data_IF_852766276435
#
_entry.id   IF_852766276435
#
_cell.length_a   1.000
_cell.length_b   1.000
_cell.length_c   1.000
_cell.angle_alpha   90.00
_cell.angle_beta   90.00
_cell.angle_gamma   90.00
#
_symmetry.space_group_name_H-M   'P 1'
#
loop_
_entity.id
_entity.type
_entity.pdbx_description
1 polymer ?
#
# COMPACT_ATOMS: atom_id res chain seq x y z
N UNK A 1 15.72 1.54 12.22
CA UNK A 1 14.67 0.37 12.25
C UNK A 1 13.33 0.75 11.91
N UNK A 2 12.66 1.47 13.16
CA UNK A 2 11.46 1.49 13.30
C UNK A 2 10.64 2.05 11.94
N UNK A 3 11.06 3.31 11.27
CA UNK A 3 10.36 3.56 9.72
C UNK A 3 10.81 2.73 8.78
N UNK A 4 11.49 2.16 8.10
CA UNK A 4 11.51 1.03 7.09
C UNK A 4 10.98 -0.28 7.77
N UNK A 5 10.89 -0.86 8.71
CA UNK A 5 10.36 -2.01 9.08
C UNK A 5 8.99 -1.38 8.68
N UNK A 6 8.13 -0.95 9.92
CA UNK A 6 6.38 -0.35 9.95
C UNK A 6 6.01 0.46 8.55
N UNK A 7 6.83 1.21 7.74
CA UNK A 7 6.12 1.94 6.87
C UNK A 7 7.12 1.45 5.26
N UNK A 8 7.33 0.05 5.59
CA UNK A 8 7.77 -0.55 4.40
C UNK A 8 7.65 -1.76 3.88
N UNK A 9 8.23 -2.57 5.08
CA UNK A 9 8.82 -3.92 4.75
C UNK A 9 6.63 -4.60 5.41
N UNK A 10 6.51 -3.92 6.36
CA UNK A 10 4.93 -4.62 6.40
C UNK A 10 3.84 -4.45 5.77
N UNK A 11 4.21 -2.72 4.61
CA UNK A 11 3.32 -2.53 3.45
C UNK A 11 3.31 -3.46 2.77
N UNK A 12 4.83 -3.99 2.37
CA UNK A 12 4.68 -4.80 0.95
C UNK A 12 4.10 -6.25 1.85
N UNK A 13 4.04 -6.51 3.20
CA UNK A 13 3.61 -8.25 3.64
C UNK A 13 2.34 -7.35 3.03
N UNK A 14 1.51 -6.66 3.71
CA UNK A 14 0.01 -5.77 3.99
C UNK A 14 -0.49 -6.13 1.91
N UNK A 15 0.37 -5.30 1.21
CA UNK A 15 0.00 -5.51 -0.30
C UNK A 15 -0.25 -6.53 -1.13
N UNK A 16 0.80 -7.53 -0.27
CA UNK A 16 0.71 -9.57 -0.78
C UNK A 16 -0.35 -9.94 -0.22
N UNK A 17 -0.65 -9.77 0.83
CA UNK A 17 -1.66 -10.91 1.54
C UNK A 17 -2.96 -10.00 0.92
N UNK A 18 -3.15 -8.80 0.51
CA UNK A 18 -4.50 -8.27 0.19
C UNK A 18 -4.46 -9.08 -1.17
N UNK A 19 -3.63 -8.54 -1.98
CA UNK A 19 -3.31 -8.86 -3.44
C UNK A 19 -4.17 -10.39 -3.43
N UNK A 20 -2.75 -11.37 -2.68
CA UNK A 20 -3.49 -13.31 -2.16
C UNK A 20 -5.42 -13.43 -2.29
N UNK A 21 -5.61 -12.43 -1.25
CA UNK A 21 -7.07 -12.83 -0.74
C UNK A 21 -7.80 -12.18 -2.39
N UNK A 22 -7.61 -11.37 -2.54
CA UNK A 22 -8.37 -10.72 -4.40
C UNK A 22 -8.36 -11.65 -5.23
N UNK A 23 -7.34 -12.08 -4.96
CA UNK A 23 -6.93 -13.41 -6.76
C UNK A 23 -8.03 -14.26 -6.20
N UNK A 24 -7.93 -14.83 -4.76
CA UNK A 24 -9.02 -15.80 -4.46
C UNK A 24 -10.44 -15.53 -4.46
N UNK A 25 -11.03 -14.35 -3.69
CA UNK A 25 -12.26 -14.48 -4.12
C UNK A 25 -12.84 -13.21 -4.93
N UNK A 26 -12.08 -12.23 -6.09
CA UNK A 26 -12.65 -12.08 -7.46
C UNK A 26 -12.85 -12.80 -8.15
N UNK A 27 -12.08 -13.89 -8.36
CA UNK A 27 -12.08 -14.55 -9.95
C UNK A 27 -11.28 -13.78 -10.94
N UNK A 28 -11.14 -12.19 -10.55
CA UNK A 28 -10.45 -11.41 -11.33
C UNK A 28 -8.65 -12.38 -12.07
N UNK A 29 -8.27 -11.83 -13.42
CA UNK A 29 -7.13 -12.99 -13.51
C UNK A 29 -5.97 -11.87 -12.71
N UNK A 30 -5.17 -13.47 -12.27
CA UNK A 30 -3.69 -13.31 -11.90
C UNK A 30 -2.77 -11.78 -12.18
N UNK A 31 -2.71 -11.63 -13.28
CA UNK A 31 -1.52 -10.81 -14.09
C UNK A 31 -2.47 -9.43 -13.50
N UNK A 32 -3.45 -9.11 -13.72
CA UNK A 32 -4.47 -7.67 -13.41
C UNK A 32 -3.75 -7.71 -11.85
N UNK A 33 -4.06 -8.65 -10.82
CA UNK A 33 -3.73 -8.31 -9.41
C UNK A 33 -2.43 -8.08 -9.49
N UNK A 34 -1.14 -8.75 -10.33
CA UNK A 34 0.02 -8.55 -9.37
C UNK A 34 0.43 -7.51 -10.32
N UNK A 35 0.01 -6.76 -11.51
CA UNK A 35 0.65 -5.82 -12.07
C UNK A 35 -0.02 -4.48 -10.99
N UNK A 36 -1.05 -4.31 -10.27
CA UNK A 36 -1.43 -3.56 -9.18
C UNK A 36 -0.58 -3.66 -8.18
N UNK A 37 -0.25 -4.81 -7.77
CA UNK A 37 0.53 -5.31 -6.52
C UNK A 37 2.45 -4.58 -6.80
N UNK A 38 2.87 -4.73 -7.84
CA UNK A 38 4.03 -4.42 -8.26
C UNK A 38 3.95 -2.94 -8.26
N UNK A 39 3.02 -2.17 -8.74
CA UNK A 39 2.91 -0.63 -8.95
C UNK A 39 2.76 -0.26 -7.69
N UNK A 40 2.21 -0.94 -6.38
CA UNK A 40 1.73 -0.18 -5.21
C UNK A 40 2.90 -0.26 -4.50
N UNK A 41 4.03 -1.77 -4.14
CA UNK A 41 5.23 -2.08 -3.64
C UNK A 41 5.99 -1.06 -4.61
N UNK A 42 6.40 -1.00 -5.79
CA UNK A 42 7.26 0.60 -6.12
C UNK A 42 6.95 1.67 -6.04
N UNK A 43 5.39 2.29 -5.52
CA UNK A 43 5.47 3.42 -4.81
C UNK A 43 5.56 3.55 -3.33
N UNK A 44 5.43 2.31 -2.50
CA UNK A 44 5.75 1.90 -1.55
C UNK A 44 7.20 2.16 -0.98
N UNK A 45 8.27 2.11 -1.70
CA UNK A 45 9.55 2.09 -1.72
C UNK A 45 10.11 2.73 -2.03
N UNK A 46 9.69 3.77 -3.07
CA UNK A 46 10.29 5.04 -3.50
C UNK A 46 9.81 5.88 -2.58
N UNK A 47 9.02 5.80 -2.19
CA UNK A 47 8.42 6.98 -1.07
C UNK A 47 9.36 6.69 -0.16
N UNK A 48 8.64 5.85 1.03
CA UNK A 48 9.37 5.24 2.37
C UNK A 48 10.86 5.42 2.54
N UNK A 49 11.64 4.81 1.49
CA UNK A 49 13.07 4.71 1.57
C UNK A 49 13.53 6.24 1.06
N UNK A 50 12.99 7.45 0.93
CA UNK A 50 13.76 8.37 0.78
C UNK A 50 13.53 9.02 2.18
N UNK A 51 11.90 9.14 2.31
CA UNK A 51 10.64 9.44 3.16
C UNK A 51 11.34 9.34 4.73
N UNK A 52 11.94 8.67 5.28
CA UNK A 52 12.57 8.23 6.12
C UNK A 52 13.34 9.34 6.51
N UNK A 53 13.75 10.61 5.65
CA UNK A 53 14.46 11.34 5.91
C UNK A 53 13.53 12.62 6.60
N UNK A 54 12.24 12.13 7.09
CA UNK A 54 11.52 13.12 8.12
C UNK A 54 11.73 12.82 9.00
N UNK A 55 12.35 12.09 9.53
CA UNK A 55 13.02 11.27 10.86
C UNK A 55 13.93 12.80 11.14
N UNK A 56 15.21 12.86 9.98
CA UNK A 56 16.53 13.71 9.98
C UNK A 56 16.18 14.85 9.99
N UNK A 57 14.93 15.68 10.40
CA UNK A 57 14.75 17.07 10.50
C UNK A 57 15.81 17.79 11.61
N UNK A 58 15.40 16.90 12.99
CA UNK A 58 15.96 17.68 13.87
C UNK A 58 17.02 17.14 14.49
N UNK A 59 17.81 16.19 14.03
CA UNK A 59 18.37 15.50 14.77
C UNK A 59 20.32 15.28 14.61
N UNK A 60 20.25 16.44 14.05
CA UNK A 60 21.50 17.09 13.36
C UNK A 60 22.04 16.87 12.28
N UNK A 61 21.34 16.19 11.12
CA UNK A 61 21.65 15.92 10.01
C UNK A 61 21.58 17.24 9.47
N UNK A 62 22.38 17.20 7.81
CA UNK A 62 22.91 17.61 6.73
C UNK A 62 20.86 18.62 6.39
N UNK A 63 20.76 19.89 6.55
CA UNK A 63 19.65 20.54 6.11
C UNK A 63 18.70 19.93 4.72
N UNK A 64 19.52 19.31 3.47
CA UNK A 64 18.92 18.71 2.39
C UNK A 64 17.97 17.73 2.98
N UNK A 65 18.03 17.46 3.60
CA UNK A 65 17.05 16.60 4.53
C UNK A 65 15.92 16.81 4.73
N UNK A 66 15.92 18.12 5.16
CA UNK A 66 14.10 18.93 4.91
C UNK A 66 13.64 18.99 3.70
N UNK A 67 14.12 18.86 2.51
CA UNK A 67 13.38 19.05 1.27
C UNK A 67 13.52 17.64 0.98
N UNK A 68 14.19 16.71 0.81
CA UNK A 68 13.98 15.03 0.30
C UNK A 68 12.55 14.65 1.40
N UNK A 69 13.06 14.67 2.64
CA UNK A 69 11.86 13.75 3.80
C UNK A 69 10.46 14.18 3.72
N UNK A 70 10.43 15.79 3.63
CA UNK A 70 9.28 16.86 3.33
C UNK A 70 8.68 16.12 1.58
N UNK A 71 9.22 16.32 0.78
CA UNK A 71 8.63 15.54 -0.40
C UNK A 71 8.60 14.07 -0.35
N UNK A 72 9.22 13.16 0.07
CA UNK A 72 9.27 11.68 -0.37
C UNK A 72 8.15 11.62 0.54
N UNK A 73 8.11 12.20 1.81
CA UNK A 73 7.19 11.35 3.02
C UNK A 73 5.53 11.66 2.83
N UNK A 74 5.31 13.37 1.80
CA UNK A 74 3.94 13.52 1.49
C UNK A 74 3.45 13.34 0.54
N UNK A 75 4.47 11.79 -0.25
CA UNK A 75 3.73 11.21 -1.21
C UNK A 75 3.49 9.57 -0.73
N UNK A 76 3.96 9.43 0.37
CA UNK A 76 3.64 7.89 1.34
C UNK A 76 2.75 7.43 1.20
N UNK A 77 1.11 8.76 1.33
CA UNK A 77 0.01 8.07 1.16
C UNK A 77 -0.56 7.50 -0.08
N UNK A 78 0.32 7.83 -0.84
CA UNK A 78 -0.56 7.02 -2.61
C UNK A 78 -0.43 5.69 -2.53
N UNK A 79 0.73 4.66 -2.13
CA UNK A 79 0.36 3.69 -2.32
C UNK A 79 -0.40 3.25 -0.97
N UNK A 80 -1.00 3.35 -0.02
CA UNK A 80 -2.08 2.94 0.42
C UNK A 80 -3.61 3.36 -0.59
N UNK A 81 -3.58 4.76 -1.28
CA UNK A 81 -5.06 5.17 -1.87
C UNK A 81 -4.93 3.94 -2.76
N UNK A 82 -3.94 3.54 -3.30
CA UNK A 82 -3.51 2.86 -4.37
C UNK A 82 -3.96 1.37 -3.96
N UNK A 83 -3.78 0.69 -2.90
CA UNK A 83 -4.44 -0.02 -2.21
C UNK A 83 -5.76 -0.01 -2.30
N UNK A 84 -6.32 0.79 -2.25
CA UNK A 84 -7.76 1.22 -1.65
C UNK A 84 -8.29 1.10 -3.21
N UNK A 85 -8.20 1.89 -3.92
CA UNK A 85 -8.69 2.13 -5.33
C UNK A 85 -8.31 0.30 -5.87
N UNK A 86 -7.53 -0.17 -5.87
CA UNK A 86 -7.31 -1.91 -6.27
C UNK A 86 -8.09 -2.42 -5.45
N UNK A 87 -8.29 -2.64 -4.48
CA UNK A 87 -9.56 -3.39 -3.47
C UNK A 87 -10.82 -3.21 -4.29
N UNK A 88 -11.18 -1.93 -4.38
CA UNK A 88 -12.64 -1.60 -4.73
C UNK A 88 -13.01 -1.92 -5.70
N UNK A 89 -11.99 -1.73 -6.81
CA UNK A 89 -12.08 -2.45 -8.99
C UNK A 89 -11.94 -3.38 -8.69
N UNK A 90 -11.19 -4.42 -8.41
CA UNK A 90 -11.00 -5.83 -8.02
C UNK A 90 -12.55 -6.36 -8.03
N UNK A 91 -12.67 -5.44 -6.95
CA UNK A 91 -14.30 -6.38 -6.06
C UNK A 91 -15.53 -6.13 -7.25
N UNK A 92 -15.40 -4.81 -7.81
CA UNK A 92 -16.42 -4.08 -8.35
C UNK A 92 -16.41 -5.08 -10.13
N UNK A 93 -14.82 -5.76 -10.41
CA UNK A 93 -15.21 -6.42 -11.37
C UNK A 93 -14.98 -8.02 -11.10
N UNK A 94 -15.55 -8.66 -10.08
CA UNK A 94 -15.60 -9.81 -9.61
C UNK A 94 -16.35 -10.68 -10.39
N UNK A 95 -16.03 -11.70 -11.05
CA UNK A 95 -16.41 -12.74 -11.93
C UNK A 95 -17.59 -14.03 -11.54
N UNK A 96 -16.87 -13.88 -9.85
CA UNK A 96 -17.41 -14.81 -9.23
C UNK A 96 -18.52 -14.71 -8.45
N UNK A 97 -19.40 -14.92 -7.58
CA UNK A 97 -20.40 -14.44 -6.44
C UNK A 97 -19.58 -15.36 -5.36
N UNK A 98 -19.09 -14.64 -4.32
CA UNK A 98 -18.67 -15.09 -2.94
C UNK A 98 -19.82 -15.86 -1.65
N UNK A 99 -19.76 -16.56 -1.22
CA UNK A 99 -19.97 -17.31 -0.36
C UNK A 99 -20.11 -16.67 1.17
N UNK A 100 -18.49 -16.32 1.28
CA UNK A 100 -18.50 -15.27 2.37
C UNK A 100 -18.37 -14.12 2.14
N UNK A 101 -19.05 -13.32 2.24
CA UNK A 101 -19.08 -12.13 1.92
C UNK A 101 -18.42 -11.13 2.83
N UNK A 102 -18.03 -11.64 3.83
CA UNK A 102 -17.07 -11.28 4.73
C UNK A 102 -16.10 -10.76 4.93
N UNK A 103 -15.17 -11.60 3.89
CA UNK A 103 -13.64 -11.64 3.32
C UNK A 103 -13.77 -10.70 2.43
N UNK A 104 -14.61 -10.49 1.37
CA UNK A 104 -15.02 -9.11 0.80
C UNK A 104 -14.65 -7.94 1.39
N UNK A 105 -15.83 -7.78 2.64
CA UNK A 105 -15.99 -6.49 3.37
C UNK A 105 -15.03 -6.62 3.79
N UNK A 106 -14.05 -7.59 4.74
CA UNK A 106 -12.51 -7.29 5.34
C UNK A 106 -11.34 -6.70 4.15
N UNK A 107 -11.87 -7.18 2.83
CA UNK A 107 -10.66 -6.87 2.14
C UNK A 107 -10.47 -5.22 2.12
N UNK A 108 -12.00 -4.28 1.45
CA UNK A 108 -11.81 -3.48 0.93
C UNK A 108 -11.36 -2.77 2.23
N UNK A 109 -12.41 -2.95 3.37
CA UNK A 109 -12.18 -2.06 4.97
C UNK A 109 -11.04 -2.09 4.74
N UNK A 110 -9.82 -2.95 4.71
CA UNK A 110 -8.18 -2.92 5.13
C UNK A 110 -7.68 -2.34 3.86
N UNK A 111 -7.90 -1.88 2.90
CA UNK A 111 -7.57 -0.98 1.84
C UNK A 111 -8.29 0.42 2.58
N UNK A 112 -9.67 0.48 2.77
CA UNK A 112 -9.56 1.81 3.63
C UNK A 112 -8.89 2.36 4.87
N UNK A 113 -9.10 1.10 5.99
CA UNK A 113 -7.73 1.54 7.00
C UNK A 113 -6.27 2.16 6.50
N UNK A 114 -6.20 1.72 5.62
CA UNK A 114 -5.05 1.01 5.41
C UNK A 114 -4.69 2.93 4.84
N UNK A 115 -5.36 3.59 3.96
CA UNK A 115 -5.35 4.76 3.54
C UNK A 115 -5.69 5.80 4.35
N UNK A 116 -6.11 5.65 5.83
CA UNK A 116 -5.95 6.67 6.84
C UNK A 116 -5.05 6.77 7.46
N UNK A 117 -3.38 6.08 7.23
CA UNK A 117 -2.26 6.15 7.90
C UNK A 117 -1.60 7.57 7.62
#
# INVERSE_FOLDING_TARGET
VVHLWVEGVWELIMAAMLAFVLIKVTGVDREVIEKWLYVIITLALVTGIIGTGHHYFWIGTPEYWQWWGSIFSALEPIPFFAMTVCAFNMVNRRARGQRHMGIVLWARGTGVVASLR
#
